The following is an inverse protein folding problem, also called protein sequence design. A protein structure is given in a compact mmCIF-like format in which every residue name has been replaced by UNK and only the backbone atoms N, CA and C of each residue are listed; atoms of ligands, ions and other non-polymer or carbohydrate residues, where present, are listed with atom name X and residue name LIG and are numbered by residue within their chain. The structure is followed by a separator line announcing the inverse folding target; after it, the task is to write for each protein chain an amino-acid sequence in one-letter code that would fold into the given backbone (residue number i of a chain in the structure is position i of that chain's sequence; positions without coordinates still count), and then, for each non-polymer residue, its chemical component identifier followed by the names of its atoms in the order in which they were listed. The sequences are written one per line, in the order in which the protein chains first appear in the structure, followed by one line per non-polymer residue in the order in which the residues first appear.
data_IF_001530864382
#
_entry.id   IF_001530864382
#
_cell.length_a   1.000
_cell.length_b   1.000
_cell.length_c   1.000
_cell.angle_alpha   90.00
_cell.angle_beta   90.00
_cell.angle_gamma   90.00
#
_symmetry.space_group_name_H-M   'P 1'
#
loop_
_entity.id
_entity.type
_entity.pdbx_description
1 polymer ?
#
# COMPACT_ATOMS: atom_id res chain seq x y z
N UNK A 1 -15.48 6.75 2.17
CA UNK A 1 -14.44 6.02 1.97
C UNK A 1 -14.52 4.29 1.13
N UNK A 2 -15.64 3.75 2.04
CA UNK A 2 -15.90 2.23 1.94
C UNK A 2 -16.41 1.83 0.39
N UNK A 3 -17.22 3.36 -0.09
CA UNK A 3 -17.65 3.07 -1.73
C UNK A 3 -16.56 3.12 -2.27
N UNK A 4 -14.95 3.46 -1.88
CA UNK A 4 -13.96 3.44 -2.94
C UNK A 4 -13.13 2.62 -2.88
N UNK A 5 -13.23 1.76 -2.33
CA UNK A 5 -12.49 0.23 -1.96
C UNK A 5 -13.75 -1.03 -1.35
N UNK A 6 -14.80 -0.89 -2.05
CA UNK A 6 -15.76 -1.60 -1.74
C UNK A 6 -15.06 -3.37 -1.85
N UNK A 7 -13.91 -3.55 -2.60
CA UNK A 7 -13.67 -4.93 -2.87
C UNK A 7 -12.60 -5.23 -1.45
N UNK A 8 -12.18 -4.16 -1.13
CA UNK A 8 -11.24 -4.72 0.42
C UNK A 8 -12.46 -4.84 1.80
N UNK A 9 -13.22 -4.19 1.24
CA UNK A 9 -14.24 -4.34 2.66
C UNK A 9 -14.99 -5.60 2.78
N UNK A 10 -15.30 -6.09 1.40
CA UNK A 10 -15.86 -7.14 1.39
C UNK A 10 -14.77 -8.66 1.04
N UNK A 11 -13.78 -8.10 1.68
CA UNK A 11 -12.73 -8.60 1.75
C UNK A 11 -12.53 -9.30 3.26
N UNK A 12 -12.67 -7.86 4.29
CA UNK A 12 -12.93 -8.22 5.49
C UNK A 12 -13.66 -9.34 6.28
N UNK A 13 -15.14 -9.93 5.56
CA UNK A 13 -15.78 -10.75 5.92
C UNK A 13 -15.43 -11.60 5.75
N UNK A 14 -14.12 -12.23 5.41
CA UNK A 14 -13.55 -13.85 4.75
C UNK A 14 -12.44 -13.79 6.00
N UNK A 15 -11.05 -14.61 5.24
CA UNK A 15 -10.10 -15.03 6.44
C UNK A 15 -9.25 -14.37 5.90
N UNK A 16 -8.12 -14.49 7.11
CA UNK A 16 -7.13 -13.54 6.77
C UNK A 16 -6.19 -13.94 5.63
N UNK A 17 -6.25 -15.35 4.84
CA UNK A 17 -6.16 -15.48 3.84
C UNK A 17 -6.28 -14.85 2.33
N UNK A 18 -8.14 -15.24 2.28
CA UNK A 18 -8.70 -14.62 1.37
C UNK A 18 -8.58 -13.45 1.12
N UNK A 19 -8.39 -12.33 2.56
CA UNK A 19 -7.74 -10.70 2.27
C UNK A 19 -6.47 -10.39 2.27
N UNK A 20 -5.56 -11.67 1.99
CA UNK A 20 -4.51 -11.17 2.40
C UNK A 20 -4.00 -11.39 0.11
N UNK A 21 -4.84 -12.30 -0.40
CA UNK A 21 -5.30 -12.29 -2.13
C UNK A 21 -6.02 -11.55 -2.37
N UNK A 22 -7.05 -10.69 -1.87
CA UNK A 22 -7.49 -9.39 -1.65
C UNK A 22 -6.26 -8.30 -2.33
N UNK A 23 -6.15 -8.14 -1.39
CA UNK A 23 -5.09 -6.46 -1.08
C UNK A 23 -4.26 -7.33 -2.71
N UNK A 24 -3.67 -8.08 -2.33
CA UNK A 24 -2.42 -8.47 -3.66
C UNK A 24 -2.71 -8.45 -5.14
N UNK A 25 -4.09 -8.95 -5.19
CA UNK A 25 -4.67 -8.97 -6.70
C UNK A 25 -5.59 -7.57 -6.82
N UNK A 26 -5.51 -6.79 -5.91
CA UNK A 26 -5.88 -5.10 -5.80
C UNK A 26 -4.88 -4.71 -6.57
N UNK A 27 -3.60 -4.71 -6.02
CA UNK A 27 -2.25 -4.18 -6.22
C UNK A 27 -2.16 -4.69 -7.55
N UNK A 28 -2.38 -5.78 -8.10
CA UNK A 28 -2.06 -6.51 -9.62
C UNK A 28 -2.67 -5.59 -10.18
N UNK A 29 -4.22 -5.56 -9.99
CA UNK A 29 -5.44 -4.81 -10.51
C UNK A 29 -4.92 -3.19 -11.03
N UNK A 30 -4.54 -2.63 -9.99
CA UNK A 30 -4.08 -1.10 -10.48
C UNK A 30 -2.86 -0.92 -11.58
N UNK A 31 -1.86 -1.95 -10.84
CA UNK A 31 -0.71 -1.46 -12.04
C UNK A 31 -0.99 -2.26 -13.32
N UNK A 32 -1.71 -3.15 -13.91
CA UNK A 32 -2.39 -3.84 -14.95
C UNK A 32 -2.85 -2.32 -15.42
N UNK A 33 -3.81 -1.41 -14.85
CA UNK A 33 -4.88 -0.35 -15.27
C UNK A 33 -3.81 1.07 -15.67
N UNK A 34 -2.91 1.02 -14.76
CA UNK A 34 -1.89 2.27 -14.99
C UNK A 34 -0.86 2.50 -16.16
N UNK A 35 -0.50 0.81 -16.46
CA UNK A 35 0.07 0.98 -17.16
C UNK A 35 -0.44 0.45 -19.21
N UNK A 36 0.18 1.01 -19.56
CA UNK A 36 -0.35 0.54 -21.36
C UNK A 36 0.06 -0.77 -21.91
N UNK A 37 -0.38 -1.68 -21.12
CA UNK A 37 -0.06 -3.42 -21.12
C UNK A 37 -1.18 -3.77 -20.93
N UNK A 38 -1.72 -4.30 -21.73
CA UNK A 38 -3.12 -5.03 -22.00
C UNK A 38 -3.25 -6.38 -21.37
N UNK A 39 -2.22 -6.74 -20.78
CA UNK A 39 -2.18 -8.36 -19.82
C UNK A 39 -1.35 -8.57 -18.63
N UNK A 40 -1.09 -7.81 -17.88
CA UNK A 40 -0.79 -7.69 -16.21
C UNK A 40 -1.76 -8.64 -15.84
N UNK A 41 -1.56 -9.85 -16.04
CA UNK A 41 -2.20 -11.21 -15.46
C UNK A 41 -1.04 -11.16 -14.28
N UNK A 42 -1.49 -10.79 -13.24
CA UNK A 42 -0.14 -11.10 -12.28
C UNK A 42 -0.36 -12.46 -12.25
N UNK A 43 0.62 -13.78 -11.92
CA UNK A 43 0.45 -15.05 -11.33
C UNK A 43 0.37 -15.02 -10.07
N UNK A 44 -1.27 -15.06 -10.05
CA UNK A 44 -1.64 -14.90 -8.24
C UNK A 44 -1.72 -16.15 -7.98
N UNK A 45 -1.41 -17.30 -8.36
CA UNK A 45 -0.71 -18.51 -8.32
C UNK A 45 -2.60 -19.27 -7.61
N UNK A 46 -3.73 -19.49 -7.73
CA UNK A 46 -4.70 -19.39 -7.30
C UNK A 46 -4.72 -19.35 -5.89
N UNK A 47 -3.88 -19.54 -4.79
CA UNK A 47 -4.31 -19.64 -3.49
C UNK A 47 -3.22 -18.59 -2.94
N UNK A 48 -3.97 -17.63 -2.15
CA UNK A 48 -2.72 -17.07 -1.21
C UNK A 48 -2.73 -18.16 -0.22
N UNK A 49 -1.24 -18.05 0.13
CA UNK A 49 -0.46 -19.42 1.21
C UNK A 49 -1.02 -19.33 2.88
N UNK A 50 -1.48 -20.03 3.53
CA UNK A 50 -2.21 -20.01 4.94
C UNK A 50 -1.41 -18.76 5.34
N UNK A 51 -2.38 -18.07 6.15
CA UNK A 51 -1.93 -17.13 7.22
C UNK A 51 -2.47 -17.44 8.90
N UNK A 52 -1.39 -17.73 9.59
CA UNK A 52 -2.02 -18.79 10.64
C UNK A 52 -1.06 -17.20 11.53
N UNK A 53 -2.50 -17.16 12.96
CA UNK A 53 -2.00 -16.11 14.04
C UNK A 53 -2.01 -16.79 15.36
N UNK A 54 -0.88 -16.54 16.33
CA UNK A 54 -0.88 -17.23 17.59
C UNK A 54 -1.92 -16.34 18.72
N UNK A 55 -1.63 -15.68 18.84
CA UNK A 55 -2.49 -14.82 20.50
C UNK A 55 -2.73 -12.67 19.42
N UNK A 56 -3.31 -13.18 18.34
CA UNK A 56 -4.19 -11.93 17.84
C UNK A 56 -4.82 -12.34 17.21
N UNK A 57 -6.08 -10.96 16.83
CA UNK A 57 -7.40 -11.96 16.35
C UNK A 57 -7.29 -12.62 15.01
N UNK A 58 -7.99 -13.87 14.94
CA UNK A 58 -8.01 -14.70 13.59
C UNK A 58 -9.12 -14.03 12.28
N UNK A 59 -9.91 -13.32 12.72
CA UNK A 59 -10.42 -12.51 11.28
C UNK A 59 -9.67 -11.91 10.93
N UNK A 60 -10.07 -11.40 9.65
CA UNK A 60 -9.43 -9.40 8.98
C UNK A 60 -10.59 -8.33 9.63
N UNK A 61 -11.56 -8.67 9.86
CA UNK A 61 -12.35 -7.93 10.04
C UNK A 61 -12.00 -7.12 11.51
N UNK A 62 -11.62 -8.09 12.62
CA UNK A 62 -11.15 -7.55 14.01
C UNK A 62 -9.80 -7.20 13.84
N UNK A 63 -9.06 -7.86 13.06
CA UNK A 63 -7.86 -7.41 12.93
C UNK A 63 -7.59 -5.72 12.43
N UNK A 64 -8.64 -5.48 11.01
CA UNK A 64 -8.75 -4.21 10.39
C UNK A 64 -9.10 -3.08 11.67
N UNK A 65 -10.27 -3.10 12.81
CA UNK A 65 -10.83 -3.00 13.45
C UNK A 65 -10.06 -2.39 15.05
N UNK A 66 -8.78 -3.05 15.02
CA UNK A 66 -7.71 -2.92 15.86
C UNK A 66 -6.51 -2.02 15.40
N UNK A 67 -6.14 -2.22 14.03
CA UNK A 67 -5.06 -1.75 13.51
C UNK A 67 -4.92 -0.56 12.62
N UNK A 68 -6.70 -1.07 11.55
CA UNK A 68 -6.79 -0.16 10.03
C UNK A 68 -6.25 -0.85 9.12
N UNK A 69 -6.42 -0.52 8.37
CA UNK A 69 -6.16 -1.16 6.70
C UNK A 69 -4.87 -0.63 6.60
N UNK A 70 -4.27 0.22 6.57
CA UNK A 70 -2.66 -0.07 6.13
C UNK A 70 -1.84 -0.72 6.84
N UNK A 71 -1.83 -0.95 7.89
CA UNK A 71 -1.47 -2.02 8.64
C UNK A 71 -1.36 -3.52 8.89
N UNK A 72 -2.74 -3.62 8.55
CA UNK A 72 -2.62 -4.81 8.13
C UNK A 72 -2.45 -5.03 6.72
N UNK A 73 -2.54 -4.12 5.76
CA UNK A 73 -2.07 -4.75 4.40
C UNK A 73 -0.59 -4.65 4.65
N UNK A 74 0.11 -3.80 5.10
CA UNK A 74 1.83 -3.82 4.86
C UNK A 74 1.55 -5.47 6.22
N UNK A 75 1.38 -5.76 6.89
CA UNK A 75 1.85 -6.90 7.72
C UNK A 75 1.13 -8.09 7.08
N UNK A 76 0.03 -8.37 5.98
CA UNK A 76 0.00 -9.34 5.26
C UNK A 76 0.87 -9.37 3.90
N UNK A 77 1.59 -8.43 3.38
CA UNK A 77 1.69 -8.45 2.32
C UNK A 77 3.87 -8.27 2.86
N UNK A 78 4.37 -7.92 3.69
CA UNK A 78 5.72 -7.58 3.60
C UNK A 78 6.84 -8.07 4.12
N UNK A 79 5.98 -9.63 4.53
CA UNK A 79 7.30 -10.19 5.29
C UNK A 79 7.60 -11.10 3.99
N UNK A 80 6.45 -12.52 3.71
CA UNK A 80 6.85 -13.55 2.46
C UNK A 80 5.80 -13.54 1.16
N UNK A 81 6.39 -13.53 0.27
CA UNK A 81 5.89 -13.96 -1.15
C UNK A 81 4.44 -14.43 -1.28
N UNK A 82 3.32 -14.27 -1.78
CA UNK A 82 2.06 -14.53 -2.02
C UNK A 82 1.66 -15.85 -1.75
N UNK A 83 2.96 -16.89 -2.68
CA UNK A 83 2.27 -18.32 -2.52
C UNK A 83 3.36 -18.66 -1.45
N UNK A 84 3.60 -17.81 -0.14
CA UNK A 84 4.28 -18.73 0.81
C UNK A 84 3.35 -18.35 2.18
N UNK A 85 2.97 -20.09 3.59
CA UNK A 85 2.43 -19.54 4.31
C UNK A 85 3.28 -17.91 5.29
N UNK A 86 2.14 -17.47 5.66
CA UNK A 86 2.51 -16.46 6.59
C UNK A 86 2.33 -16.97 8.28
N UNK A 87 2.69 -16.52 9.02
CA UNK A 87 2.63 -16.54 10.30
C UNK A 87 3.00 -14.99 10.77
N UNK A 88 1.73 -14.50 11.29
CA UNK A 88 1.31 -13.08 12.06
C UNK A 88 1.50 -12.76 13.31
N UNK A 89 2.41 -12.31 13.99
CA UNK A 89 2.34 -11.97 15.28
C UNK A 89 2.10 -10.48 15.55
N UNK A 90 1.62 -10.22 17.07
CA UNK A 90 1.61 -9.11 17.20
C UNK A 90 2.87 -8.10 17.11
N UNK A 91 4.10 -8.55 17.13
CA UNK A 91 5.48 -7.66 16.77
C UNK A 91 5.11 -7.44 15.30
N UNK A 92 4.50 -8.17 14.29
CA UNK A 92 4.30 -8.43 12.90
C UNK A 92 3.48 -6.57 12.79
N UNK A 93 2.96 -6.50 13.26
CA UNK A 93 1.95 -5.39 13.54
C UNK A 93 1.85 -4.19 13.96
N UNK A 94 2.57 -4.35 15.39
CA UNK A 94 3.73 -3.27 15.78
C UNK A 94 4.56 -2.73 14.84
N UNK A 95 5.61 -3.82 14.32
CA UNK A 95 6.75 -3.15 13.14
C UNK A 95 6.07 -2.53 12.20
N UNK A 96 4.65 -2.70 11.49
CA UNK A 96 4.16 -2.16 10.58
C UNK A 96 3.97 -1.18 11.14
N UNK A 97 3.04 -0.72 12.14
CA UNK A 97 2.47 1.05 12.71
C UNK A 97 3.71 1.52 12.95
N UNK A 98 4.95 1.13 13.08
CA UNK A 98 5.57 2.07 13.86
C UNK A 98 6.37 2.84 12.30
N UNK A 99 6.91 1.98 11.58
CA UNK A 99 7.22 2.55 10.61
C UNK A 99 6.25 3.13 9.87
N UNK A 100 4.75 3.17 9.45
CA UNK A 100 3.70 3.74 9.14
C UNK A 100 4.01 5.21 10.13
N UNK A 101 3.96 5.46 11.33
CA UNK A 101 4.21 6.50 11.98
C UNK A 101 5.49 7.44 11.51
N UNK A 102 6.79 6.40 11.37
CA UNK A 102 7.70 7.32 11.12
C UNK A 102 7.61 7.79 9.79
N UNK A 103 6.71 7.08 8.80
CA UNK A 103 6.39 7.25 7.62
C UNK A 103 5.88 9.24 7.69
N UNK A 104 4.92 8.97 8.26
CA UNK A 104 3.82 9.63 8.67
C UNK A 104 4.54 11.32 9.21
N UNK A 105 5.30 11.12 9.90
CA UNK A 105 6.04 12.32 10.78
C UNK A 105 7.21 12.56 9.89
N UNK A 106 7.78 12.00 8.78
CA UNK A 106 8.71 12.54 8.10
C UNK A 106 7.85 13.22 6.82
N UNK A 107 6.94 12.77 6.16
CA UNK A 107 6.19 13.41 5.40
C UNK A 107 5.05 14.80 5.28
N UNK A 108 4.64 14.60 7.05
CA UNK A 108 3.68 15.35 6.69
C UNK A 108 4.24 17.07 6.97
N UNK A 109 5.50 16.98 7.30
CA UNK A 109 6.12 18.44 7.40
C UNK A 109 6.44 18.96 6.05
N UNK A 110 6.47 18.30 5.06
CA UNK A 110 6.86 18.14 3.69
C UNK A 110 5.96 18.82 2.56
N UNK A 111 5.40 19.37 3.18
CA UNK A 111 3.77 19.97 2.88
C UNK A 111 4.49 21.61 1.88
N UNK A 112 4.66 20.86 0.68
CA UNK A 112 4.98 21.92 -0.35
C UNK A 112 3.96 22.14 -1.14
N UNK A 113 3.17 23.10 -1.25
CA UNK A 113 2.30 23.69 -2.02
C UNK A 113 3.04 23.74 -3.33
N UNK A 114 3.59 22.45 -3.83
CA UNK A 114 4.32 22.69 -5.28
C UNK A 114 3.21 22.08 -6.25
N UNK A 115 2.35 23.08 -6.85
CA UNK A 115 1.48 22.69 -7.44
C UNK A 115 2.11 21.67 -8.64
N UNK A 116 1.39 20.54 -8.84
CA UNK A 116 2.24 19.93 -10.22
C UNK A 116 2.28 20.27 -11.61
N UNK A 117 2.97 21.01 -12.13
CA UNK A 117 2.75 21.56 -13.43
C UNK A 117 1.63 20.65 -14.44
N UNK A 118 2.63 19.59 -13.52
CA UNK A 118 1.85 17.98 -14.81
C UNK A 118 0.98 16.88 -13.49
N UNK A 119 -0.12 16.50 -13.57
CA UNK A 119 -0.73 16.15 -12.68
C UNK A 119 -0.38 14.60 -12.70
N UNK A 120 -0.75 13.75 -11.59
CA UNK A 120 -0.61 12.56 -11.13
C UNK A 120 -0.02 11.45 -11.95
N UNK A 121 -0.51 11.70 -12.91
CA UNK A 121 -0.42 10.51 -14.22
C UNK A 121 1.03 10.23 -14.53
N UNK A 122 1.92 11.13 -13.89
CA UNK A 122 3.25 11.08 -14.55
C UNK A 122 3.76 10.38 -13.42
N UNK A 123 3.51 9.74 -12.22
CA UNK A 123 4.14 9.24 -11.24
C UNK A 123 3.89 7.69 -11.42
N UNK A 124 4.06 7.09 -12.42
CA UNK A 124 3.99 5.89 -12.50
C UNK A 124 4.65 4.83 -11.38
N UNK A 125 4.54 3.80 -11.14
CA UNK A 125 5.15 3.01 -10.32
C UNK A 125 6.73 2.54 -10.55
N UNK A 126 7.16 2.61 -9.38
CA UNK A 126 8.58 1.97 -9.90
C UNK A 126 8.44 1.02 -10.39
N UNK A 127 9.23 0.96 -11.44
CA UNK A 127 9.38 0.01 -12.62
C UNK A 127 9.73 -1.98 -11.70
N UNK A 128 10.52 -1.78 -10.83
CA UNK A 128 10.68 -2.94 -9.88
C UNK A 128 9.79 -3.18 -9.00
N UNK A 129 9.09 -2.22 -8.77
CA UNK A 129 7.75 -2.56 -7.80
C UNK A 129 6.80 -2.94 -8.72
N UNK A 130 6.22 -2.79 -9.74
CA UNK A 130 6.01 -3.12 -10.89
C UNK A 130 6.41 -4.85 -11.23
N UNK A 131 7.32 -5.03 -11.45
CA UNK A 131 7.81 -6.21 -11.64
C UNK A 131 8.21 -7.40 -10.54
N UNK A 132 7.95 -6.75 -9.36
CA UNK A 132 8.43 -7.23 -7.89
C UNK A 132 6.59 -8.04 -7.79
N UNK A 133 5.59 -7.27 -8.02
CA UNK A 133 4.09 -7.57 -8.06
C UNK A 133 3.69 -8.78 -9.03
N UNK A 134 4.09 -8.29 -10.41
CA UNK A 134 4.25 -9.41 -11.39
C UNK A 134 4.49 -10.79 -11.45
N UNK A 135 5.69 -10.83 -10.30
CA UNK A 135 6.03 -12.39 -9.95
C UNK A 135 4.86 -13.12 -8.78
N UNK A 136 4.42 -11.87 -7.92
CA UNK A 136 4.19 -12.57 -6.53
C UNK A 136 4.60 -12.10 -5.58
N UNK A 137 6.07 -11.62 -5.89
CA UNK A 137 6.80 -11.16 -5.12
C UNK A 137 6.88 -9.65 -4.30
N UNK A 138 5.70 -9.78 -3.44
CA UNK A 138 4.80 -8.02 -2.57
C UNK A 138 5.66 -8.24 -1.76
N UNK A 139 6.88 -9.43 -1.02
CA UNK A 139 7.52 -8.90 0.06
C UNK A 139 8.91 -7.90 -0.68
N UNK A 140 9.15 -8.08 -1.84
CA UNK A 140 10.49 -7.47 -2.24
C UNK A 140 9.71 -5.97 -2.31
N UNK A 141 8.64 -5.88 -3.34
CA UNK A 141 8.04 -4.89 -3.45
C UNK A 141 8.08 -3.91 -2.71
N UNK A 142 7.16 -4.25 -1.02
CA UNK A 142 7.54 -3.94 0.12
C UNK A 142 8.87 -3.31 0.29
N UNK A 143 10.01 -4.16 0.87
CA UNK A 143 11.16 -3.68 0.66
C UNK A 143 11.77 -2.99 -0.27
N UNK A 144 11.13 -2.42 -1.13
CA UNK A 144 12.00 -1.07 -2.00
C UNK A 144 10.89 -0.14 -1.94
N UNK A 145 9.48 -0.25 -1.67
CA UNK A 145 9.19 0.87 -0.93
C UNK A 145 9.92 1.59 0.44
N UNK A 146 10.53 0.81 1.29
CA UNK A 146 10.83 0.91 2.70
C UNK A 146 12.27 1.24 2.14
N UNK A 147 13.15 0.96 1.57
CA UNK A 147 14.68 1.65 0.86
C UNK A 147 14.30 2.83 0.16
N UNK A 148 13.17 3.11 -0.47
CA UNK A 148 12.83 4.32 -1.11
C UNK A 148 12.81 5.59 -0.11
N UNK A 149 11.87 4.89 1.35
CA UNK A 149 11.76 5.61 2.41
C UNK A 149 13.21 6.13 2.82
N UNK A 150 13.44 5.21 2.83
CA UNK A 150 15.16 5.16 4.16
C UNK A 150 16.13 6.33 2.74
N UNK A 151 15.97 6.64 2.04
CA UNK A 151 16.81 7.40 1.08
C UNK A 151 16.20 8.68 1.27
N UNK A 152 14.88 8.75 1.40
CA UNK A 152 14.53 10.11 1.60
C UNK A 152 14.53 10.91 3.45
N UNK A 153 14.49 9.43 3.92
CA UNK A 153 14.94 9.97 5.63
C UNK A 153 16.71 10.06 5.59
N UNK A 154 17.34 9.60 4.86
CA UNK A 154 19.05 10.04 4.96
C UNK A 154 19.04 11.33 4.38
N UNK A 155 18.32 11.91 3.80
CA UNK A 155 18.89 13.28 3.11
C UNK A 155 19.23 13.03 2.00
N UNK A 156 19.80 11.31 1.52
CA UNK A 156 20.93 11.20 0.69
C UNK A 156 19.95 11.20 -0.97
N UNK A 157 18.83 12.26 -0.96
CA UNK A 157 18.02 12.43 -1.99
C UNK A 157 18.39 13.49 -2.22
N UNK A 158 18.62 14.16 -3.11
CA UNK A 158 17.96 15.79 -3.60
C UNK A 158 16.89 15.74 -3.31
N UNK A 159 16.02 16.87 -2.74
CA UNK A 159 14.45 16.88 -2.17
C UNK A 159 13.99 17.50 -3.58
N UNK A 160 14.53 16.84 -4.15
CA UNK A 160 13.87 17.22 -5.81
C UNK A 160 12.50 16.17 -5.63
N UNK A 161 11.09 17.20 -5.88
CA UNK A 161 9.54 16.65 -6.07
C UNK A 161 9.08 15.61 -6.09
N UNK A 162 9.46 14.68 -7.37
CA UNK A 162 9.48 13.72 -8.56
C UNK A 162 9.69 12.54 -7.28
N UNK A 163 11.19 12.04 -6.90
CA UNK A 163 10.86 11.03 -5.97
C UNK A 163 10.44 10.92 -4.95
N UNK A 164 10.32 12.21 -3.64
CA UNK A 164 9.19 12.24 -2.89
C UNK A 164 7.63 11.85 -3.43
N UNK A 165 7.56 12.18 -4.71
CA UNK A 165 6.16 12.05 -5.17
C UNK A 165 5.88 10.67 -5.65
N UNK A 166 6.74 10.17 -6.49
CA UNK A 166 7.44 8.76 -6.70
C UNK A 166 6.91 7.58 -5.58
N UNK A 167 7.27 7.95 -4.50
CA UNK A 167 7.78 7.27 -2.75
C UNK A 167 5.82 7.55 -2.47
N UNK A 168 5.33 8.68 -2.79
CA UNK A 168 3.46 8.46 -2.10
C UNK A 168 3.41 7.86 -3.30
N UNK A 169 3.24 7.64 -4.29
CA UNK A 169 2.41 6.72 -5.46
C UNK A 169 2.99 5.47 -5.38
N UNK A 170 3.77 4.80 -4.88
CA UNK A 170 3.98 3.31 -4.27
C UNK A 170 3.58 3.09 -3.36
N UNK A 171 3.47 4.52 -2.44
CA UNK A 171 2.88 4.14 -0.79
C UNK A 171 1.31 3.81 -1.20
N UNK A 172 0.98 4.52 -2.00
CA UNK A 172 -0.94 4.29 -1.98
C UNK A 172 -0.95 2.92 -2.42
N UNK A 173 -0.13 2.38 -3.14
CA UNK A 173 -0.63 0.17 -3.27
C UNK A 173 -0.59 -0.45 -2.60
N UNK A 174 0.26 0.11 -1.35
CA UNK A 174 -0.01 -0.66 -0.21
C UNK A 174 -0.41 -0.36 0.84
N UNK A 175 -1.04 1.23 0.86
CA UNK A 175 -1.73 1.73 2.21
C UNK A 175 -1.75 3.12 1.86
N UNK A 176 -3.00 2.84 1.25
CA UNK A 176 -4.32 3.45 0.54
C UNK A 176 -4.70 4.54 1.38
N UNK A 177 -4.98 4.83 2.91
CA UNK A 177 -5.40 5.46 3.35
C UNK A 177 -4.47 6.73 4.09
N UNK A 178 -3.19 6.63 4.17
CA UNK A 178 -1.83 7.09 4.71
C UNK A 178 -1.11 7.67 3.55
N UNK A 179 -1.37 6.97 2.25
CA UNK A 179 -0.82 7.25 1.39
C UNK A 179 -2.01 8.52 0.26
N UNK A 180 -2.85 8.17 0.37
CA UNK A 180 -3.57 9.43 -0.19
C UNK A 180 -3.97 10.74 0.74
N UNK A 181 -3.98 10.75 1.76
CA UNK A 181 -3.88 11.33 2.43
C UNK A 181 -2.55 12.28 2.35
N UNK A 182 -1.62 11.61 2.56
CA UNK A 182 -0.16 12.32 2.09
C UNK A 182 -0.55 12.87 0.87
N UNK A 183 -0.88 12.67 -0.09
CA UNK A 183 -0.88 13.32 -1.26
C UNK A 183 -2.06 14.04 -1.98
N UNK A 184 -3.14 14.16 -0.74
CA UNK A 184 -3.89 14.97 -0.73
C UNK A 184 -3.60 16.37 -0.20
N UNK A 185 -2.69 15.90 1.09
CA UNK A 185 -2.17 17.53 2.18
C UNK A 185 -1.02 18.10 0.81
N UNK A 186 -0.44 17.43 0.33
CA UNK A 186 0.35 17.79 -0.97
C UNK A 186 -0.78 18.94 -1.96
N UNK A 187 -1.42 18.34 -2.07
CA UNK A 187 -2.11 19.20 -3.81
C UNK A 187 -2.16 18.20 -4.41
N UNK A 188 -1.37 17.20 -4.39
CA UNK A 188 -1.40 16.30 -5.30
C UNK A 188 -2.83 15.82 -5.63
N UNK A 189 -3.47 15.35 -4.80
CA UNK A 189 -5.02 14.65 -5.70
C UNK A 189 -6.07 16.47 -4.51
N UNK A 190 -7.34 16.40 -5.29
CA UNK A 190 -8.29 16.32 -4.42
C UNK A 190 -9.10 15.58 -3.67
N UNK A 191 -9.63 15.98 -2.59
CA UNK A 191 -10.62 15.36 -1.50
C UNK A 191 -11.65 14.83 -2.64
N UNK A 192 -12.03 13.48 -2.60
CA UNK A 192 -13.23 13.48 -3.06
C UNK A 192 -14.59 14.07 -2.41
N UNK A 193 -15.05 15.02 -3.14
CA UNK A 193 -16.15 16.00 -2.31
C UNK A 193 -17.06 14.67 -2.43
N UNK A 194 -17.49 14.18 -1.01
CA UNK A 194 -18.77 13.42 -0.64
C UNK A 194 -19.81 14.27 -1.34
N UNK A 195 -20.56 13.71 -2.38
CA UNK A 195 -21.66 13.57 -3.11
C UNK A 195 -23.28 13.87 -2.25
N UNK A 196 -22.58 13.24 -0.64
CA UNK A 196 -23.96 12.95 0.13
C UNK A 196 -24.18 14.48 0.92
N UNK A 197 -24.20 15.79 0.73
CA UNK A 197 -24.30 17.02 1.25
C UNK A 197 -24.51 18.27 0.09
N UNK A 198 -25.02 17.62 -0.89
CA UNK A 198 -25.24 18.44 -2.18
C UNK A 198 -27.05 18.50 -2.12
#
# INVERSE_FOLDING_TARGET
MRAQYPEIYAGLAHSLDDMRLTLFARIANILATTGNEQNIQADTGKVAAKVTTDAIAKSSASLYDEVGLDTLSLALLADVPIHRPLHLTHNSLVGQWRWLRQVWRHCVPLTYPSRPDTGLEKFAPHPEIVEAIRHGRNNAAIALLRQSFQKLDSGQSDKTCIRYQTFLANLTLFCPFIGTELLWRQGLITAVKDRRLD
#
